data_IF_449581525202
#
_entry.id   IF_449581525202
#
_cell.length_a   1.000
_cell.length_b   1.000
_cell.length_c   1.000
_cell.angle_alpha   90.00
_cell.angle_beta   90.00
_cell.angle_gamma   90.00
#
_symmetry.space_group_name_H-M   'P 1'
#
loop_
_entity.id
_entity.type
_entity.pdbx_description
1 polymer ?
#
# COMPACT_ATOMS: atom_id res chain seq x y z
N UNK A 1 -9.14 -12.64 62.00
CA UNK A 1 -8.41 -13.63 61.18
C UNK A 1 -9.24 -12.75 59.95
N UNK A 2 -7.94 -11.98 58.90
CA UNK A 2 -7.72 -11.92 57.85
C UNK A 2 -9.25 -10.69 57.25
N UNK A 3 -9.14 -10.11 56.96
CA UNK A 3 -9.56 -8.65 56.11
C UNK A 3 -9.11 -9.08 54.37
N UNK A 4 -10.25 -8.89 53.78
CA UNK A 4 -9.97 -8.91 52.41
C UNK A 4 -10.46 -7.81 51.97
N UNK A 5 -9.66 -6.71 51.25
CA UNK A 5 -9.93 -5.60 50.95
C UNK A 5 -9.69 -6.37 49.34
N UNK A 6 -11.03 -5.90 48.55
CA UNK A 6 -11.07 -6.17 46.98
C UNK A 6 -10.64 -4.76 46.01
N UNK A 7 -9.27 -4.42 46.30
CA UNK A 7 -8.98 -3.61 45.31
C UNK A 7 -9.18 -4.35 43.77
N UNK A 8 -9.70 -3.96 43.28
CA UNK A 8 -10.47 -4.05 41.68
C UNK A 8 -10.28 -2.81 41.06
N UNK A 9 -9.54 -1.93 40.95
CA UNK A 9 -8.83 -1.35 40.00
C UNK A 9 -8.87 -1.68 38.70
N UNK A 10 -10.60 -1.38 38.02
CA UNK A 10 -10.73 -1.23 36.60
C UNK A 10 -9.68 -0.86 36.18
N UNK A 11 -8.93 -1.18 34.80
CA UNK A 11 -7.75 -0.32 34.25
C UNK A 11 -8.76 -0.16 32.96
N UNK A 12 -9.13 0.96 33.00
CA UNK A 12 -9.78 1.58 31.39
C UNK A 12 -8.83 1.92 30.76
N UNK A 13 -8.85 0.59 29.63
CA UNK A 13 -7.70 0.35 28.48
C UNK A 13 -8.19 1.54 27.60
N UNK A 14 -8.75 2.73 27.74
CA UNK A 14 -9.64 3.90 27.22
C UNK A 14 -8.91 4.88 27.15
N UNK A 15 -7.56 5.16 26.90
CA UNK A 15 -7.06 6.15 26.65
C UNK A 15 -5.35 5.84 25.98
N UNK A 16 -5.37 5.01 25.42
CA UNK A 16 -3.81 4.78 24.66
C UNK A 16 -3.98 5.93 23.37
N UNK A 17 -3.13 7.10 24.09
CA UNK A 17 -2.24 7.83 23.12
C UNK A 17 -1.96 7.82 22.17
N UNK A 18 -2.69 8.32 20.63
CA UNK A 18 -2.42 7.12 19.60
C UNK A 18 -1.11 7.67 19.21
N UNK A 19 -0.23 6.20 18.93
CA UNK A 19 2.01 6.39 19.36
C UNK A 19 1.66 6.31 17.67
N UNK A 20 0.51 6.68 16.77
CA UNK A 20 1.12 7.26 15.36
C UNK A 20 -0.09 8.42 14.80
N UNK A 21 0.52 9.17 14.26
CA UNK A 21 -0.07 10.36 13.80
C UNK A 21 -0.08 10.02 11.81
N UNK A 22 -1.12 10.53 11.51
CA UNK A 22 -1.32 11.05 9.88
C UNK A 22 -0.64 12.57 9.55
N UNK A 23 0.40 12.54 8.71
CA UNK A 23 0.97 13.77 8.56
C UNK A 23 0.92 14.17 6.76
N UNK A 24 1.69 15.45 6.65
CA UNK A 24 2.51 15.44 5.10
C UNK A 24 3.61 14.61 4.85
N UNK A 25 4.09 13.93 4.16
CA UNK A 25 5.06 13.20 3.75
C UNK A 25 5.89 13.93 2.76
N UNK A 26 6.95 13.95 3.69
CA UNK A 26 7.82 14.19 2.36
C UNK A 26 8.15 13.31 1.02
N UNK A 27 7.86 12.35 0.98
CA UNK A 27 7.77 11.06 0.37
C UNK A 27 6.29 10.95 -1.04
N UNK A 28 5.35 10.95 -0.70
CA UNK A 28 3.83 11.20 -0.91
C UNK A 28 2.92 11.12 -0.63
N UNK A 29 2.21 12.74 -1.05
CA UNK A 29 1.07 12.85 -0.10
C UNK A 29 0.87 12.93 1.30
N UNK A 30 0.15 12.44 1.78
CA UNK A 30 0.66 11.75 3.41
C UNK A 30 1.47 10.66 3.88
N UNK A 31 1.53 10.83 5.03
CA UNK A 31 2.26 9.68 5.85
C UNK A 31 1.58 9.68 6.99
N UNK A 32 2.09 8.50 7.71
CA UNK A 32 1.98 7.84 9.26
C UNK A 32 3.52 7.68 9.99
N UNK A 33 3.11 8.74 10.68
CA UNK A 33 4.57 9.17 11.36
C UNK A 33 4.53 8.86 13.46
N UNK A 34 5.34 8.20 13.88
CA UNK A 34 5.23 7.80 15.42
C UNK A 34 4.91 8.92 16.17
N UNK A 35 4.55 9.45 17.25
CA UNK A 35 4.27 10.03 17.97
C UNK A 35 4.51 10.07 19.63
N UNK A 36 5.56 8.67 19.56
CA UNK A 36 6.10 8.02 20.54
C UNK A 36 6.98 6.52 20.35
N UNK A 37 8.29 6.57 21.16
CA UNK A 37 9.12 5.74 20.78
C UNK A 37 8.10 4.24 20.59
N UNK A 38 8.57 3.19 19.76
CA UNK A 38 8.11 2.18 19.45
C UNK A 38 9.22 1.31 19.48
N UNK A 39 9.03 0.01 19.76
CA UNK A 39 9.96 -1.18 20.07
C UNK A 39 9.69 -1.86 18.94
N UNK A 40 10.71 -2.77 18.83
CA UNK A 40 10.57 -4.11 17.79
C UNK A 40 9.53 -4.68 18.09
N UNK A 41 9.07 -5.47 16.81
CA UNK A 41 7.79 -6.29 16.78
C UNK A 41 6.67 -5.77 17.08
N UNK A 42 6.53 -4.49 17.75
CA UNK A 42 5.18 -4.31 18.30
C UNK A 42 4.33 -3.92 16.92
N UNK A 43 2.52 -4.63 17.20
CA UNK A 43 1.97 -3.98 16.73
C UNK A 43 1.37 -2.87 16.78
N UNK A 44 1.39 -1.89 15.56
CA UNK A 44 0.98 -0.74 15.28
C UNK A 44 -0.35 -0.37 15.17
N UNK A 45 -0.92 -0.70 13.57
CA UNK A 45 -2.59 -0.68 13.21
C UNK A 45 -2.53 -1.70 12.10
N UNK A 46 -3.89 -2.38 12.07
CA UNK A 46 -4.74 -3.34 11.59
C UNK A 46 -4.52 -2.24 10.20
N UNK A 47 -4.44 -2.90 8.90
CA UNK A 47 -4.58 -2.34 7.50
C UNK A 47 -6.70 -3.01 7.41
N UNK A 48 -7.58 -1.42 7.81
CA UNK A 48 -8.93 -1.84 7.27
C UNK A 48 -9.38 -1.35 5.93
N UNK A 49 -10.54 -1.77 5.37
CA UNK A 49 -11.11 -1.53 4.27
C UNK A 49 -12.25 -2.30 4.36
N UNK A 50 -12.64 -2.57 3.02
CA UNK A 50 -14.01 -2.97 2.41
C UNK A 50 -13.19 -4.19 1.91
N UNK A 51 -13.44 -5.83 2.23
CA UNK A 51 -13.26 -6.78 1.49
C UNK A 51 -14.06 -7.43 0.33
N UNK A 52 -13.23 -7.42 -0.75
CA UNK A 52 -13.65 -7.42 -2.50
C UNK A 52 -12.97 -8.47 -2.88
N UNK A 53 -13.56 -9.29 -4.03
CA UNK A 53 -12.97 -10.30 -5.06
C UNK A 53 -11.83 -9.10 -5.67
N UNK A 54 -10.85 -9.90 -5.81
CA UNK A 54 -10.16 -9.70 -7.16
C UNK A 54 -10.13 -9.30 -8.44
N UNK A 55 -12.12 -9.62 -9.08
CA UNK A 55 -12.32 -8.93 -9.87
C UNK A 55 -12.94 -7.81 -9.89
N UNK A 56 -13.39 -7.69 -8.78
CA UNK A 56 -14.02 -6.14 -8.54
C UNK A 56 -13.09 -5.29 -8.03
N UNK A 57 -12.19 -5.49 -7.73
CA UNK A 57 -10.85 -4.57 -7.20
C UNK A 57 -10.50 -4.42 -8.73
N UNK A 58 -10.34 -4.79 -9.92
CA UNK A 58 -10.35 -5.03 -11.42
C UNK A 58 -11.03 -3.61 -12.05
N UNK A 59 -12.51 -3.81 -11.74
CA UNK A 59 -13.69 -3.29 -12.06
C UNK A 59 -13.27 -1.94 -11.46
N UNK A 60 -12.91 -1.64 -10.44
CA UNK A 60 -12.88 -0.03 -9.15
C UNK A 60 -11.54 0.40 -10.13
N UNK A 61 -10.43 -0.17 -10.32
CA UNK A 61 -9.23 0.50 -10.77
C UNK A 61 -9.60 0.78 -12.15
N UNK A 62 -9.00 2.43 -12.54
CA UNK A 62 -8.11 3.06 -11.38
C UNK A 62 -9.16 3.83 -10.33
N UNK A 63 -8.84 4.08 -9.01
CA UNK A 63 -9.45 4.89 -7.99
C UNK A 63 -9.27 6.19 -8.69
N UNK A 64 -8.41 6.76 -9.30
CA UNK A 64 -8.16 7.51 -9.75
C UNK A 64 -7.44 8.01 -11.13
N UNK A 65 -8.49 8.23 -12.24
CA UNK A 65 -7.77 8.19 -13.37
C UNK A 65 -6.43 9.48 -13.93
N UNK A 66 -6.04 10.37 -12.79
CA UNK A 66 -4.88 11.18 -13.00
C UNK A 66 -4.08 10.34 -12.15
N UNK A 67 -3.95 9.45 -11.27
CA UNK A 67 -3.02 8.41 -10.77
C UNK A 67 -3.32 6.99 -10.30
N UNK A 68 -3.55 6.35 -11.73
CA UNK A 68 -4.11 5.02 -12.12
C UNK A 68 -3.11 4.52 -11.38
N UNK A 69 -1.72 4.21 -10.98
CA UNK A 69 -1.49 3.34 -9.94
C UNK A 69 -1.28 3.69 -8.57
N UNK A 70 -2.08 4.55 -8.38
CA UNK A 70 -2.10 4.98 -6.92
C UNK A 70 -3.29 4.12 -6.41
N UNK A 71 -3.14 2.99 -5.58
CA UNK A 71 -4.12 2.30 -5.19
C UNK A 71 -4.03 2.08 -3.72
N UNK A 72 -5.11 1.64 -2.77
CA UNK A 72 -5.72 1.21 -1.69
C UNK A 72 -5.58 -0.31 -1.35
N UNK A 73 -4.67 -1.44 -2.32
CA UNK A 73 -5.70 -2.36 -2.68
C UNK A 73 -4.23 -3.13 -1.67
N UNK A 74 -4.65 -4.40 -0.96
CA UNK A 74 -4.15 -5.43 -0.43
C UNK A 74 -4.60 -6.51 -0.29
N UNK A 75 -3.97 -7.25 -1.75
CA UNK A 75 -3.91 -8.47 -1.63
C UNK A 75 -3.75 -9.66 -0.51
N UNK A 76 -4.48 -10.77 -0.05
CA UNK A 76 -4.60 -11.19 1.09
C UNK A 76 -4.37 -13.10 0.26
N UNK A 77 -3.55 -13.67 1.11
CA UNK A 77 -3.68 -14.94 0.59
C UNK A 77 -4.56 -16.13 0.49
N UNK A 78 -5.59 -15.84 0.83
CA UNK A 78 -7.39 -16.24 0.85
C UNK A 78 -7.75 -16.06 -0.82
N UNK A 79 -7.00 -15.20 -1.54
CA UNK A 79 -7.12 -14.45 -2.87
C UNK A 79 -8.07 -12.93 -2.92
N UNK A 80 -8.94 -12.65 -1.64
CA UNK A 80 -9.37 -11.62 -1.68
C UNK A 80 -8.60 -10.62 -1.14
N UNK A 81 -8.87 -9.38 -1.33
CA UNK A 81 -8.81 -7.61 -1.67
C UNK A 81 -9.40 -7.01 -0.40
N UNK A 82 -8.32 -6.35 0.14
CA UNK A 82 -8.52 -5.26 1.09
C UNK A 82 -8.83 -4.22 -0.10
N UNK A 83 -9.70 -3.09 -0.11
CA UNK A 83 -10.16 -2.14 -0.36
C UNK A 83 -9.82 -0.66 0.66
N UNK A 84 -8.70 -0.28 0.72
CA UNK A 84 -8.39 0.66 1.92
C UNK A 84 -9.21 1.89 1.43
N UNK A 85 -10.00 2.47 0.47
CA UNK A 85 -9.81 3.44 -0.43
C UNK A 85 -11.77 3.78 0.38
N UNK A 86 -12.14 2.12 0.57
CA UNK A 86 -13.74 2.34 0.97
C UNK A 86 -13.48 1.43 2.41
N UNK A 87 -14.13 2.32 3.50
CA UNK A 87 -14.18 2.40 5.08
C UNK A 87 -13.04 2.02 5.42
N UNK A 88 -11.84 2.49 4.95
CA UNK A 88 -10.31 2.30 5.58
C UNK A 88 -10.27 3.12 6.87
N UNK A 89 -8.98 2.94 7.36
CA UNK A 89 -8.19 3.42 8.10
C UNK A 89 -6.92 4.35 7.80
N UNK A 90 -6.08 5.02 8.82
CA UNK A 90 -4.63 5.73 8.64
C UNK A 90 -3.69 4.99 8.21
N UNK A 91 -3.75 3.29 8.10
CA UNK A 91 -3.02 2.76 7.66
C UNK A 91 -2.69 3.10 6.18
N UNK A 92 -3.60 3.02 5.33
CA UNK A 92 -3.66 3.47 3.86
C UNK A 92 -2.74 4.44 3.36
N UNK A 93 -2.29 4.87 4.08
CA UNK A 93 -1.50 6.36 4.09
C UNK A 93 0.32 5.89 4.55
N UNK A 94 0.34 4.37 5.21
CA UNK A 94 2.07 4.22 4.97
C UNK A 94 2.50 4.33 3.92
N UNK A 95 3.70 4.67 4.01
CA UNK A 95 4.01 5.22 2.70
C UNK A 95 5.16 3.61 2.42
N UNK A 96 5.83 3.79 1.03
CA UNK A 96 7.07 2.62 0.59
C UNK A 96 7.89 3.12 0.20
N UNK A 97 8.94 2.18 1.40
CA UNK A 97 10.14 2.16 1.47
C UNK A 97 11.24 1.09 0.78
N UNK A 98 12.22 1.22 0.36
CA UNK A 98 13.26 0.38 0.01
C UNK A 98 14.14 -0.12 0.84
N UNK A 99 14.12 0.52 2.07
CA UNK A 99 14.84 -0.07 3.32
C UNK A 99 13.52 0.61 4.61
N UNK A 100 12.43 0.33 5.21
CA UNK A 100 11.54 0.34 5.97
C UNK A 100 12.08 0.30 7.18
N UNK A 101 10.65 0.30 8.00
CA UNK A 101 11.07 0.87 9.45
C UNK A 101 9.59 -0.19 10.16
N UNK A 102 8.94 -0.61 9.14
CA UNK A 102 7.68 -1.64 9.47
C UNK A 102 7.49 -2.67 8.18
N UNK A 103 6.85 -3.90 8.55
CA UNK A 103 6.36 -5.09 7.57
C UNK A 103 4.79 -5.19 7.93
N UNK A 104 3.89 -5.64 7.37
CA UNK A 104 3.01 -6.22 7.09
C UNK A 104 2.59 -7.88 7.39
N UNK A 105 1.70 -8.04 8.42
CA UNK A 105 1.46 -9.71 8.38
C UNK A 105 0.19 -9.58 8.36
N UNK A 106 -0.43 -11.41 7.97
CA UNK A 106 -1.23 -11.24 7.76
C UNK A 106 -1.22 -12.15 8.63
N UNK A 107 -2.63 -12.06 9.79
CA UNK A 107 -3.06 -13.08 10.80
C UNK A 107 -4.83 -13.26 10.77
N UNK A 108 -4.90 -14.30 10.37
CA UNK A 108 -6.05 -14.75 10.58
C UNK A 108 -7.33 -13.81 9.11
N UNK A 109 -6.59 -14.03 8.43
CA UNK A 109 -7.36 -13.15 6.62
C UNK A 109 -7.25 -11.52 7.31
N UNK A 110 -6.59 -10.79 8.56
CA UNK A 110 -6.27 -9.34 9.04
C UNK A 110 -4.88 -9.12 8.50
N UNK A 111 -4.60 -8.18 8.02
CA UNK A 111 -3.48 -7.37 8.03
C UNK A 111 -3.16 -6.34 8.88
N UNK A 112 -1.57 -6.67 9.55
CA UNK A 112 -1.15 -5.77 10.95
C UNK A 112 -0.08 -5.25 10.09
N UNK A 113 0.51 -3.79 10.69
CA UNK A 113 1.67 -3.39 11.02
C UNK A 113 2.04 -3.28 11.88
N UNK A 114 3.24 -4.05 11.94
CA UNK A 114 4.46 -4.21 12.86
C UNK A 114 5.59 -3.45 12.54
N UNK A 115 6.65 -3.20 13.74
CA UNK A 115 8.00 -2.74 13.74
C UNK A 115 8.93 -3.69 13.35
N UNK A 116 10.07 -3.59 12.50
CA UNK A 116 11.21 -4.85 12.02
C UNK A 116 12.40 -3.81 13.04
N UNK A 117 12.30 -2.46 13.90
CA UNK A 117 13.15 -2.01 14.47
C UNK A 117 12.44 -0.68 15.37
N UNK A 118 13.41 -0.33 16.62
CA UNK A 118 12.81 0.78 17.20
C UNK A 118 12.85 1.65 16.32
N UNK A 119 11.24 2.46 16.45
CA UNK A 119 11.03 3.81 15.26
C UNK A 119 11.18 5.31 16.78
N UNK A 120 12.04 6.20 16.34
CA UNK A 120 11.94 7.10 17.25
C UNK A 120 10.91 8.03 16.98
N UNK A 121 9.94 8.77 18.42
CA UNK A 121 9.53 9.92 17.86
C UNK A 121 9.60 10.57 16.12
N UNK A 122 8.69 11.40 15.55
CA UNK A 122 8.43 11.74 14.43
C UNK A 122 9.33 11.36 13.50
N UNK A 123 10.04 10.11 13.14
CA UNK A 123 9.91 8.84 12.00
C UNK A 123 8.52 8.57 11.46
N UNK A 124 8.84 8.90 10.30
CA UNK A 124 7.83 8.43 8.81
C UNK A 124 8.20 6.49 8.92
N UNK A 125 7.07 5.87 9.23
CA UNK A 125 6.70 4.73 9.31
C UNK A 125 6.85 4.13 7.36
N UNK A 126 7.26 3.66 7.12
CA UNK A 126 7.19 2.46 5.91
C UNK A 126 7.49 0.91 5.99
N UNK A 127 6.47 0.61 5.07
CA UNK A 127 6.88 -0.74 4.82
C UNK A 127 7.01 -1.02 3.11
N UNK A 128 7.70 -2.41 3.12
CA UNK A 128 7.81 -2.51 1.08
C UNK A 128 6.73 -3.20 0.87
N UNK A 129 6.16 -2.49 0.16
CA UNK A 129 4.99 -2.42 -0.77
C UNK A 129 4.60 -4.44 -1.62
N UNK A 130 6.21 -4.29 -1.68
CA UNK A 130 5.93 -6.27 -2.36
C UNK A 130 4.57 -5.86 -3.49
N UNK A 131 4.73 -5.37 -4.70
CA UNK A 131 3.91 -4.94 -6.04
C UNK A 131 4.77 -6.08 -6.83
N UNK A 132 4.12 -6.75 -6.75
CA UNK A 132 4.18 -7.96 -7.86
C UNK A 132 3.53 -7.58 -9.08
N UNK A 133 4.02 -7.61 -10.69
CA UNK A 133 3.16 -7.39 -11.82
C UNK A 133 3.67 -8.36 -12.49
N UNK A 134 2.59 -9.13 -13.22
CA UNK A 134 2.73 -10.46 -14.23
C UNK A 134 2.76 -9.65 -15.71
N UNK A 135 4.56 -8.58 -15.64
CA UNK A 135 4.41 -8.31 -16.69
C UNK A 135 5.84 -8.32 -16.90
N UNK A 136 6.70 -7.68 -17.93
CA UNK A 136 7.98 -7.82 -18.21
C UNK A 136 8.39 -6.41 -17.77
N UNK A 137 9.68 -5.82 -16.74
CA UNK A 137 9.54 -5.01 -16.06
C UNK A 137 10.85 -3.99 -16.88
N UNK A 138 9.93 -3.39 -17.98
CA UNK A 138 9.86 -2.64 -19.29
C UNK A 138 10.56 -1.37 -17.81
N UNK A 139 11.96 -0.16 -18.66
CA UNK A 139 12.14 0.84 -18.64
C UNK A 139 10.71 1.58 -17.71
N UNK A 140 9.82 1.76 -18.66
CA UNK A 140 8.48 2.83 -19.01
C UNK A 140 8.13 2.28 -17.75
N UNK A 141 7.22 1.01 -17.43
CA UNK A 141 6.97 0.46 -16.74
C UNK A 141 7.23 0.55 -15.21
N UNK A 142 8.84 0.49 -14.57
CA UNK A 142 9.71 1.22 -13.78
C UNK A 142 9.66 2.10 -13.27
N UNK A 143 9.00 3.56 -14.13
CA UNK A 143 9.02 4.47 -14.22
C UNK A 143 7.43 5.07 -14.04
N UNK A 144 6.54 4.26 -14.19
CA UNK A 144 4.95 4.56 -14.20
C UNK A 144 5.03 3.93 -12.57
N UNK A 145 6.26 3.15 -11.65
CA UNK A 145 6.04 2.90 -10.23
C UNK A 145 7.15 3.18 -10.08
N UNK A 146 7.95 4.51 -9.96
CA UNK A 146 8.78 5.20 -9.86
C UNK A 146 8.93 5.43 -8.08
N UNK A 147 9.98 4.93 -7.24
CA UNK A 147 10.50 5.11 -5.82
C UNK A 147 10.82 6.15 -5.45
N UNK A 148 10.55 6.72 -4.81
CA UNK A 148 10.83 7.99 -4.70
C UNK A 148 11.70 8.01 -2.88
N UNK A 149 11.29 6.84 -2.07
CA UNK A 149 11.73 7.04 -0.91
C UNK A 149 13.08 7.30 -0.04
N UNK A 150 13.85 7.59 -0.49
CA UNK A 150 15.37 8.32 -0.81
C UNK A 150 16.11 7.47 0.43
N UNK A 151 15.87 6.11 0.34
CA UNK A 151 17.03 4.90 1.07
C UNK A 151 17.88 4.46 0.23
N UNK A 152 19.32 4.67 0.66
CA UNK A 152 20.98 4.64 0.17
C UNK A 152 20.90 3.98 -1.11
N UNK A 153 19.89 2.52 -0.85
CA UNK A 153 19.91 1.74 -1.76
C UNK A 153 18.25 1.32 -2.60
N UNK A 154 18.18 2.57 -2.45
CA UNK A 154 16.24 2.64 -3.58
C UNK A 154 16.46 1.72 -4.50
N UNK A 155 15.75 0.95 -4.43
CA UNK A 155 15.72 0.26 -6.57
C UNK A 155 14.83 0.67 -7.45
N UNK A 156 14.51 2.11 -7.31
CA UNK A 156 14.09 3.12 -8.32
C UNK A 156 12.73 3.02 -8.78
N UNK A 157 12.26 1.75 -8.03
CA UNK A 157 10.98 1.53 -8.37
C UNK A 157 9.81 0.67 -7.21
N UNK A 158 8.87 0.96 -6.91
CA UNK A 158 8.28 0.35 -6.06
C UNK A 158 8.00 -1.15 -6.36
N UNK A 159 8.30 -1.64 -7.35
CA UNK A 159 8.15 -2.83 -8.35
C UNK A 159 8.81 -4.00 -6.98
N UNK A 160 8.51 -4.99 -6.74
CA UNK A 160 9.38 -5.96 -6.20
C UNK A 160 10.35 -6.88 -7.76
N UNK A 161 11.61 -6.99 -7.60
CA UNK A 161 11.96 -7.90 -8.19
C UNK A 161 11.57 -9.25 -8.02
N UNK A 162 10.92 -10.29 -9.39
CA UNK A 162 10.38 -11.34 -9.75
C UNK A 162 11.26 -12.59 -8.74
N UNK A 163 12.10 -12.09 -7.76
CA UNK A 163 12.88 -13.10 -7.24
C UNK A 163 12.42 -13.28 -5.59
N UNK A 164 12.42 -13.91 -5.18
CA UNK A 164 11.90 -14.13 -3.22
C UNK A 164 13.04 -13.44 -2.56
N UNK A 165 12.46 -12.50 -1.61
CA UNK A 165 13.12 -11.49 -0.86
C UNK A 165 13.25 -12.98 0.47
N UNK A 166 14.64 -12.92 0.87
CA UNK A 166 15.18 -13.73 2.15
C UNK A 166 14.40 -13.38 3.33
N UNK A 167 13.40 -14.05 3.66
CA UNK A 167 12.77 -13.72 5.07
C UNK A 167 11.02 -13.46 4.84
N UNK A 168 10.70 -13.13 3.87
CA UNK A 168 9.21 -13.37 3.16
C UNK A 168 8.90 -15.23 3.00
N UNK A 169 8.49 -15.85 3.95
CA UNK A 169 7.69 -17.23 3.35
C UNK A 169 6.94 -17.71 2.50
N UNK A 170 6.28 -16.06 2.19
CA UNK A 170 5.33 -15.94 0.76
C UNK A 170 5.69 -15.89 -0.83
N UNK A 171 4.83 -16.75 -1.33
CA UNK A 171 5.29 -16.81 -3.01
C UNK A 171 4.79 -15.62 -3.16
N UNK A 172 5.18 -14.46 -3.84
CA UNK A 172 4.87 -13.11 -4.39
C UNK A 172 3.41 -13.93 -5.19
N UNK A 173 2.10 -13.22 -4.79
CA UNK A 173 0.81 -13.32 -6.10
C UNK A 173 0.86 -12.14 -6.61
N UNK A 174 0.82 -12.49 -8.21
CA UNK A 174 0.87 -11.38 -8.90
C UNK A 174 -0.36 -10.45 -8.49
N UNK A 175 -0.36 -9.20 -8.71
CA UNK A 175 -1.39 -7.68 -9.30
C UNK A 175 -1.56 -8.91 -10.42
N UNK A 176 -2.22 -9.90 -11.29
CA UNK A 176 -2.91 -9.91 -12.05
C UNK A 176 -3.77 -8.94 -12.65
N UNK A 177 -3.48 -8.05 -13.81
CA UNK A 177 -4.22 -7.31 -14.61
C UNK A 177 -3.33 -6.70 -15.92
N UNK A 178 -3.81 -7.56 -16.63
CA UNK A 178 -3.22 -6.53 -17.80
C UNK A 178 -4.08 -5.54 -18.49
N UNK A 179 -3.15 -4.56 -18.27
CA UNK A 179 -3.50 -3.21 -19.22
C UNK A 179 -3.07 -3.34 -20.57
N UNK A 180 -3.96 -4.16 -21.42
CA UNK A 180 -3.74 -4.11 -22.68
C UNK A 180 -3.61 -2.87 -23.43
N UNK A 181 -2.57 -2.36 -23.92
CA UNK A 181 -2.54 -0.91 -24.69
C UNK A 181 -3.51 -1.52 -25.55
N UNK A 182 -4.68 -0.33 -25.93
CA UNK A 182 -5.73 0.25 -26.57
C UNK A 182 -4.78 0.50 -28.17
N UNK A 183 -4.46 -0.10 -29.04
CA UNK A 183 -3.65 0.79 -30.18
C UNK A 183 -5.15 1.83 -30.70
N UNK A 184 -4.94 3.02 -31.11
CA UNK A 184 -5.60 3.68 -31.53
C UNK A 184 -5.88 3.42 -32.89
N UNK A 185 -7.44 3.59 -32.99
CA UNK A 185 -8.10 3.35 -34.16
C UNK A 185 -7.87 4.42 -35.06
N UNK A 186 -7.71 4.14 -36.01
CA UNK A 186 -7.66 5.40 -37.24
C UNK A 186 -9.11 5.95 -37.49
N UNK A 187 -8.84 7.02 -37.21
CA UNK A 187 -10.16 8.26 -37.98
C UNK A 187 -9.88 8.09 -39.50
N UNK A 188 -10.83 7.76 -39.74
CA UNK A 188 -11.48 8.37 -40.96
C UNK A 188 -11.64 9.58 -41.28
N UNK A 189 -10.85 10.62 -42.03
CA UNK A 189 -11.87 11.85 -42.34
C UNK A 189 -12.58 11.74 -43.59
N UNK A 190 -13.89 11.80 -43.45
CA UNK A 190 -14.40 12.29 -44.90
C UNK A 190 -14.55 13.78 -44.51
N UNK A 191 -13.90 13.91 -46.10
CA UNK A 191 -14.11 15.41 -46.70
C UNK A 191 -14.49 15.57 -48.41
N UNK A 192 -15.59 15.88 -48.34
CA UNK A 192 -16.35 15.51 -49.76
C UNK A 192 -16.00 17.27 -50.16
N UNK A 193 -16.09 17.34 -51.56
CA UNK A 193 -15.63 18.45 -52.19
C UNK A 193 -14.99 19.52 -52.43
N UNK A 194 -14.73 19.62 -53.48
CA UNK A 194 -14.50 20.83 -54.58
C UNK A 194 -13.86 20.62 -55.81
N UNK A 195 -14.72 20.98 -56.88
CA UNK A 195 -14.66 20.88 -57.93
C UNK A 195 -13.52 21.45 -58.47
N UNK A 196 -12.78 21.46 -59.68
CA UNK A 196 -12.54 22.04 -60.87
C UNK A 196 -12.06 21.48 -62.62
N UNK A 197 -12.80 21.36 -63.21
CA UNK A 197 -12.63 20.78 -64.49
C UNK A 197 -11.64 22.30 -65.02
N UNK A 198 -10.71 22.15 -65.66
CA UNK A 198 -10.29 22.42 -67.04
C UNK A 198 -8.70 21.84 -67.92
#
# INVERSE_FOLDING_TARGET
MRSFTVDSSGRDDSMSSRRIAVRRSGVHGKGVFATSKIAPGEQLIEYKGERISWKEALRRHPHDPEQPNHTFYFALDDGTVIDGKVDGNSARWINHSCAPNCEAQEIDGRVFIHAIRTIEPDEELFYDYGLVIDARLTKKLKKEYECRCGAKKCRGTMLASSSPVPGSGKKPRAASGDAKPRNGSRQRGDSASAKKKR
#
